data_IF_058760070582
#
_entry.id   IF_058760070582
#
_cell.length_a   1.000
_cell.length_b   1.000
_cell.length_c   1.000
_cell.angle_alpha   90.00
_cell.angle_beta   90.00
_cell.angle_gamma   90.00
#
_symmetry.space_group_name_H-M   'P 1'
#
loop_
_entity.id
_entity.type
_entity.pdbx_description
1 polymer ?
#
# COMPACT_ATOMS: atom_id res chain seq x y z
N UNK A 1 10.25 -21.32 13.31
CA UNK A 1 8.45 -21.31 12.83
C UNK A 1 8.11 -20.62 14.05
N UNK A 2 7.83 -21.17 15.48
CA UNK A 2 7.64 -20.31 16.64
C UNK A 2 8.40 -18.97 16.99
N UNK A 3 9.45 -19.02 17.21
CA UNK A 3 9.74 -17.73 17.63
C UNK A 3 9.64 -16.37 16.27
N UNK A 4 9.53 -16.84 15.23
CA UNK A 4 9.40 -15.97 14.16
C UNK A 4 7.82 -15.48 14.54
N UNK A 5 6.83 -16.41 14.47
CA UNK A 5 5.75 -16.12 14.51
C UNK A 5 5.48 -14.80 15.72
N UNK A 6 5.90 -15.45 17.04
CA UNK A 6 6.17 -14.89 18.08
C UNK A 6 6.58 -13.44 18.38
N UNK A 7 7.63 -13.51 17.65
CA UNK A 7 8.46 -11.75 17.03
C UNK A 7 7.72 -11.41 16.24
N UNK A 8 6.76 -11.55 15.25
CA UNK A 8 5.88 -10.34 14.97
C UNK A 8 4.75 -10.07 15.43
N UNK A 9 3.60 -11.19 15.91
CA UNK A 9 3.01 -11.57 16.84
C UNK A 9 3.17 -10.30 18.07
N UNK A 10 4.12 -10.17 19.00
CA UNK A 10 4.76 -9.45 19.65
C UNK A 10 4.68 -7.86 19.14
N UNK A 11 4.67 -7.50 17.84
CA UNK A 11 4.72 -6.10 17.12
C UNK A 11 3.48 -5.65 16.43
N UNK A 12 2.50 -6.16 16.44
CA UNK A 12 1.38 -6.34 16.25
C UNK A 12 0.49 -4.82 17.03
N UNK A 13 0.09 -4.10 16.13
CA UNK A 13 -0.26 -2.76 16.84
C UNK A 13 -1.86 -3.10 17.94
N UNK A 14 -2.32 -3.03 19.03
CA UNK A 14 -2.84 -3.65 20.23
C UNK A 14 -3.91 -2.89 19.72
N UNK A 15 -4.02 -1.61 19.12
CA UNK A 15 -5.61 -0.82 19.28
C UNK A 15 -6.22 -0.83 18.18
N UNK A 16 -5.80 -2.14 16.88
CA UNK A 16 -6.05 -2.28 15.50
C UNK A 16 -6.90 -3.23 16.09
N UNK A 17 -8.10 -3.65 14.84
CA UNK A 17 -8.55 -4.72 14.93
C UNK A 17 -8.04 -5.93 14.81
N UNK A 18 -8.67 -7.65 15.14
CA UNK A 18 -8.20 -8.33 14.63
C UNK A 18 -8.62 -9.46 13.53
N UNK A 19 -9.41 -8.35 12.93
CA UNK A 19 -9.88 -9.12 11.72
C UNK A 19 -10.85 -10.80 12.14
N UNK A 20 -11.76 -11.11 11.15
CA UNK A 20 -12.29 -12.27 11.32
C UNK A 20 -11.74 -13.46 11.94
N UNK A 21 -12.03 -14.37 12.72
CA UNK A 21 -12.92 -14.61 13.97
C UNK A 21 -12.84 -13.41 14.41
N UNK A 22 -11.73 -13.33 15.18
CA UNK A 22 -11.52 -12.92 16.36
C UNK A 22 -12.31 -11.70 16.70
N UNK A 23 -12.77 -10.81 16.14
CA UNK A 23 -13.61 -9.58 16.20
C UNK A 23 -15.10 -9.71 16.28
N UNK A 24 -15.58 -11.03 16.66
CA UNK A 24 -16.86 -11.53 16.85
C UNK A 24 -16.88 -11.43 18.32
N UNK A 25 -15.56 -11.78 19.00
CA UNK A 25 -15.00 -11.71 20.66
C UNK A 25 -14.57 -10.69 20.76
N UNK A 26 -13.50 -10.09 20.23
CA UNK A 26 -12.41 -8.85 21.14
C UNK A 26 -12.62 -7.46 19.88
N UNK A 27 -12.65 -6.84 20.47
CA UNK A 27 -12.57 -5.69 19.67
C UNK A 27 -11.48 -4.37 19.36
N UNK A 28 -10.02 -4.98 19.90
CA UNK A 28 -9.11 -4.91 19.02
C UNK A 28 -8.00 -5.90 19.71
N UNK A 29 -6.76 -5.98 18.88
CA UNK A 29 -5.55 -7.08 18.85
C UNK A 29 -5.05 -7.03 20.60
N UNK A 30 -5.07 -6.44 21.17
CA UNK A 30 -4.47 -6.37 22.63
C UNK A 30 -5.60 -7.37 23.49
N UNK A 31 -6.96 -7.01 23.57
CA UNK A 31 -7.90 -7.52 24.18
C UNK A 31 -7.73 -9.13 23.45
N UNK A 32 -7.74 -9.42 22.16
CA UNK A 32 -7.47 -10.95 21.64
C UNK A 32 -6.38 -11.89 22.22
N UNK A 33 -5.41 -10.99 22.30
CA UNK A 33 -4.01 -11.40 22.62
C UNK A 33 -4.07 -11.66 24.28
N UNK A 34 -4.60 -10.63 25.20
CA UNK A 34 -4.37 -10.62 26.51
C UNK A 34 -5.58 -12.33 26.64
N UNK A 35 -6.18 -12.67 25.63
CA UNK A 35 -7.17 -13.66 26.53
C UNK A 35 -6.79 -15.20 25.38
N UNK A 36 -6.30 -14.56 24.23
CA UNK A 36 -6.11 -16.04 23.26
C UNK A 36 -4.82 -16.42 22.91
N UNK A 37 -3.47 -15.87 23.62
CA UNK A 37 -2.29 -15.32 22.96
C UNK A 37 -1.87 -16.66 22.49
N UNK A 38 -1.93 -17.74 23.59
CA UNK A 38 -1.54 -19.46 22.69
C UNK A 38 -2.03 -19.80 21.86
N UNK A 39 -3.59 -19.90 22.07
CA UNK A 39 -4.34 -19.87 21.19
C UNK A 39 -3.83 -19.16 19.58
N UNK A 40 -4.06 -18.21 19.27
CA UNK A 40 -3.40 -17.39 17.97
C UNK A 40 -2.16 -17.72 17.64
N UNK A 41 -1.00 -17.77 18.67
CA UNK A 41 0.38 -18.12 18.27
C UNK A 41 0.45 -19.42 17.63
N UNK A 42 -0.23 -20.22 18.05
CA UNK A 42 -0.61 -22.13 17.65
C UNK A 42 -0.87 -21.58 16.05
N UNK A 43 -2.02 -20.88 16.22
CA UNK A 43 -2.43 -21.15 14.30
C UNK A 43 -2.20 -20.02 13.57
N UNK A 44 -0.99 -19.13 14.02
CA UNK A 44 0.41 -18.47 13.17
C UNK A 44 1.27 -19.41 12.76
N UNK A 45 1.37 -20.36 13.81
CA UNK A 45 2.58 -21.19 13.13
C UNK A 45 2.11 -22.36 12.32
N UNK A 46 0.67 -23.34 12.51
CA UNK A 46 -0.12 -23.84 11.70
C UNK A 46 -0.01 -23.20 10.45
N UNK A 47 -0.39 -22.12 10.52
CA UNK A 47 -0.90 -21.52 9.05
C UNK A 47 0.25 -21.41 8.14
N UNK A 48 1.42 -20.98 9.00
CA UNK A 48 2.48 -20.54 7.95
C UNK A 48 3.08 -22.07 7.68
N UNK A 49 3.00 -22.73 8.65
CA UNK A 49 3.62 -24.36 7.96
C UNK A 49 2.58 -25.15 7.16
N UNK A 50 1.70 -24.58 6.95
CA UNK A 50 0.69 -25.14 5.58
C UNK A 50 1.36 -24.60 4.81
N UNK A 51 1.34 -23.05 4.20
CA UNK A 51 2.09 -22.74 3.36
C UNK A 51 3.63 -23.10 3.12
N UNK A 52 4.27 -23.83 4.20
CA UNK A 52 5.68 -24.42 3.49
C UNK A 52 5.92 -25.52 3.05
N UNK A 53 4.30 -25.92 3.23
CA UNK A 53 4.57 -27.60 3.08
C UNK A 53 3.38 -28.12 1.91
N UNK A 54 2.46 -27.12 1.57
CA UNK A 54 1.51 -27.62 0.70
C UNK A 54 2.56 -27.92 -0.64
N UNK A 55 1.44 -28.74 -1.41
CA UNK A 55 1.98 -29.75 -2.55
C UNK A 55 1.60 -28.69 -3.61
N UNK A 56 2.45 -28.48 -4.22
CA UNK A 56 2.51 -27.46 -5.62
C UNK A 56 1.41 -27.87 -7.04
N UNK A 57 1.17 -29.22 -6.55
CA UNK A 57 0.61 -29.79 -7.51
C UNK A 57 -1.06 -29.26 -7.24
N UNK A 58 -1.41 -29.11 -5.77
CA UNK A 58 -2.92 -28.54 -5.77
C UNK A 58 -3.15 -27.40 -6.21
N UNK A 59 -1.93 -26.56 -6.48
CA UNK A 59 -2.01 -25.09 -6.99
C UNK A 59 -2.02 -25.05 -8.26
N UNK A 60 -1.99 -26.44 -9.20
CA UNK A 60 -2.37 -26.36 -10.27
C UNK A 60 -3.91 -26.59 -10.60
N UNK A 61 -4.47 -26.98 -10.16
CA UNK A 61 -5.99 -27.22 -9.92
C UNK A 61 -6.69 -25.99 -9.86
N UNK A 62 -7.70 -25.98 -10.27
CA UNK A 62 -8.58 -24.76 -9.96
C UNK A 62 -8.85 -24.42 -8.65
N UNK A 63 -8.45 -23.47 -8.24
CA UNK A 63 -8.51 -23.10 -6.72
C UNK A 63 -9.63 -21.87 -7.18
N UNK A 64 -10.64 -21.97 -5.81
CA UNK A 64 -11.12 -21.16 -5.86
C UNK A 64 -11.71 -20.25 -4.32
N UNK A 65 -12.43 -19.23 -4.41
CA UNK A 65 -12.19 -19.05 -2.54
C UNK A 65 -13.04 -20.02 -1.71
N UNK A 66 -14.19 -20.70 -2.20
CA UNK A 66 -14.82 -21.54 -1.28
C UNK A 66 -13.45 -23.06 -0.77
N UNK A 67 -12.67 -23.25 -1.84
CA UNK A 67 -11.59 -23.80 -1.45
C UNK A 67 -10.49 -23.90 -0.38
N UNK A 68 -10.09 -22.23 -0.49
CA UNK A 68 -9.53 -21.68 0.60
C UNK A 68 -9.97 -21.87 1.94
N UNK A 69 -11.44 -21.65 2.48
CA UNK A 69 -12.10 -21.73 3.31
C UNK A 69 -11.98 -22.96 3.84
N UNK A 70 -12.37 -24.19 3.15
CA UNK A 70 -12.53 -25.48 3.15
C UNK A 70 -11.66 -25.81 3.84
N UNK A 71 -10.09 -25.58 3.28
CA UNK A 71 -8.85 -26.02 3.18
C UNK A 71 -8.36 -25.25 4.56
N UNK A 72 -8.69 -23.71 5.12
CA UNK A 72 -8.10 -23.19 6.00
C UNK A 72 -7.34 -22.37 5.55
N UNK A 73 -6.83 -22.23 4.24
CA UNK A 73 -5.65 -21.38 4.20
C UNK A 73 -5.25 -19.84 4.05
N UNK A 74 -6.41 -19.67 4.55
CA UNK A 74 -6.69 -18.08 4.70
C UNK A 74 -8.05 -17.81 5.38
N UNK A 75 -7.80 -16.79 6.54
CA UNK A 75 -9.34 -16.12 6.76
C UNK A 75 -10.10 -15.27 6.24
N UNK A 76 -11.04 -15.62 6.29
CA UNK A 76 -12.14 -13.52 5.78
C UNK A 76 -11.83 -13.13 6.01
N UNK A 77 -12.24 -12.11 4.79
CA UNK A 77 -11.38 -10.55 5.62
C UNK A 77 -12.45 -10.02 5.97
N UNK A 78 -12.47 -8.74 6.87
CA UNK A 78 -14.23 -8.34 7.18
C UNK A 78 -13.75 -6.64 6.10
N UNK A 79 -15.04 -5.74 6.23
CA UNK A 79 -15.46 -4.67 5.66
C UNK A 79 -15.83 -3.22 6.72
N UNK A 80 -15.38 -2.50 6.53
CA UNK A 80 -15.99 -1.17 7.15
C UNK A 80 -15.97 -0.06 6.24
N UNK A 81 -16.60 0.83 6.59
CA UNK A 81 -16.37 2.64 5.99
C UNK A 81 -14.88 2.87 7.01
N UNK A 82 -14.10 3.23 5.90
CA UNK A 82 -13.23 4.66 6.72
C UNK A 82 -13.81 5.51 7.24
N UNK A 83 -13.53 5.85 8.58
CA UNK A 83 -14.18 6.97 9.13
C UNK A 83 -12.77 8.32 8.66
N UNK A 84 -13.37 8.93 8.20
CA UNK A 84 -12.42 10.45 7.43
C UNK A 84 -13.34 10.92 6.59
N UNK A 85 -13.27 12.13 6.16
CA UNK A 85 -14.11 13.38 5.55
C UNK A 85 -14.21 12.81 3.87
N UNK A 86 -15.19 12.20 3.62
CA UNK A 86 -15.39 12.46 2.33
C UNK A 86 -15.83 13.68 1.51
N UNK A 87 -15.39 13.75 0.21
CA UNK A 87 -15.92 14.96 -0.70
C UNK A 87 -17.73 14.50 -0.93
N UNK A 88 -18.23 16.00 -0.71
CA UNK A 88 -20.05 15.61 -0.62
C UNK A 88 -20.34 15.08 -2.36
N UNK A 89 -19.84 15.03 -2.86
CA UNK A 89 -20.03 14.06 -4.57
C UNK A 89 -19.98 12.71 -4.18
N UNK A 90 -18.72 12.07 -3.11
CA UNK A 90 -18.78 10.75 -3.09
C UNK A 90 -19.99 10.01 -1.37
N UNK A 91 -20.21 11.38 -1.16
CA UNK A 91 -21.39 10.82 0.08
C UNK A 91 -22.86 11.00 -0.09
N UNK A 92 -23.08 11.69 -1.71
CA UNK A 92 -24.38 11.35 -2.73
C UNK A 92 -24.44 10.16 -3.04
N UNK A 93 -23.55 9.88 -3.62
CA UNK A 93 -23.04 8.72 -4.58
C UNK A 93 -23.13 7.60 -3.73
N UNK A 94 -23.05 7.43 -2.70
CA UNK A 94 -22.46 6.19 -1.53
C UNK A 94 -21.63 5.55 -2.08
N UNK A 95 -20.24 6.49 -2.23
CA UNK A 95 -18.64 5.64 -2.36
C UNK A 95 -18.11 5.92 -1.52
N UNK A 96 -18.46 4.93 -0.43
CA UNK A 96 -17.18 5.52 0.69
C UNK A 96 -15.94 4.61 0.05
N UNK A 97 -14.64 5.18 0.90
CA UNK A 97 -13.28 4.30 0.95
C UNK A 97 -14.11 3.01 2.22
N UNK A 98 -13.41 2.29 1.86
CA UNK A 98 -13.34 0.91 2.61
C UNK A 98 -12.34 0.48 3.13
N UNK A 99 -12.37 -0.31 4.69
CA UNK A 99 -10.66 -1.00 5.03
C UNK A 99 -11.42 -2.35 5.43
N UNK A 100 -10.13 -3.17 4.54
CA UNK A 100 -10.52 -4.35 4.58
C UNK A 100 -9.05 -5.26 5.51
N UNK A 101 -9.70 -5.30 6.81
CA UNK A 101 -8.94 -6.06 8.19
C UNK A 101 -8.73 -7.51 7.58
N UNK A 102 -7.69 -7.93 7.19
CA UNK A 102 -7.10 -9.50 7.48
C UNK A 102 -6.92 -9.93 8.66
N UNK A 103 -7.52 -11.05 9.22
CA UNK A 103 -7.18 -11.74 10.66
C UNK A 103 -5.76 -11.36 11.10
N UNK A 104 -5.81 -11.68 12.33
CA UNK A 104 -4.65 -11.09 12.93
C UNK A 104 -3.80 -12.54 12.57
N UNK A 105 -3.96 -13.60 12.59
CA UNK A 105 -2.91 -14.59 11.72
C UNK A 105 -2.13 -14.56 10.96
N UNK A 106 -3.43 -14.15 9.87
CA UNK A 106 -2.70 -14.15 8.22
C UNK A 106 -1.64 -12.67 8.08
N UNK A 107 -2.20 -11.53 9.37
CA UNK A 107 -1.13 -10.47 9.58
C UNK A 107 0.10 -11.02 9.48
N UNK A 108 -0.17 -11.70 11.10
CA UNK A 108 1.17 -12.34 11.35
C UNK A 108 2.04 -13.10 10.64
N UNK A 109 1.64 -13.66 9.52
CA UNK A 109 2.21 -14.75 8.74
C UNK A 109 2.83 -14.04 7.88
N UNK A 110 1.78 -13.07 7.23
CA UNK A 110 2.49 -11.83 6.20
C UNK A 110 3.51 -11.48 6.62
N UNK A 111 3.68 -10.94 8.32
CA UNK A 111 4.73 -10.48 8.47
C UNK A 111 6.05 -11.19 8.53
N UNK A 112 5.58 -12.77 9.08
CA UNK A 112 7.00 -13.69 8.52
C UNK A 112 7.56 -13.27 7.01
N UNK A 113 6.40 -13.70 5.96
CA UNK A 113 6.84 -13.46 4.71
C UNK A 113 7.59 -12.53 4.11
N UNK A 114 7.10 -10.97 4.43
CA UNK A 114 7.80 -9.71 3.55
C UNK A 114 7.81 -8.66 4.76
N UNK A 115 8.06 -8.85 5.72
CA UNK A 115 8.56 -7.71 6.93
C UNK A 115 10.08 -7.56 6.64
N UNK A 116 11.00 -8.32 6.14
CA UNK A 116 12.44 -7.89 5.92
C UNK A 116 12.39 -7.42 4.43
N UNK A 117 11.44 -7.96 3.60
CA UNK A 117 11.26 -7.12 2.40
C UNK A 117 11.14 -5.70 2.16
N UNK A 118 9.90 -5.56 3.22
CA UNK A 118 9.44 -4.26 3.31
C UNK A 118 10.33 -2.81 3.71
N UNK A 119 11.25 -3.75 4.66
CA UNK A 119 11.93 -2.85 5.20
C UNK A 119 13.35 -2.25 4.12
N UNK A 120 13.43 -3.47 3.58
CA UNK A 120 15.04 -3.44 2.32
C UNK A 120 14.23 -2.50 1.49
N UNK A 121 13.25 -2.36 1.29
CA UNK A 121 12.90 -1.53 0.37
C UNK A 121 12.43 -0.03 0.72
N UNK A 122 12.09 -0.15 1.77
CA UNK A 122 12.55 1.44 2.65
C UNK A 122 13.81 2.10 2.41
N UNK A 123 14.80 1.35 3.06
CA UNK A 123 16.34 1.39 3.15
C UNK A 123 16.54 1.81 1.88
N UNK A 124 16.49 1.32 1.01
CA UNK A 124 16.73 1.09 -0.70
C UNK A 124 16.22 2.52 -1.59
N UNK A 125 15.14 3.16 -1.06
CA UNK A 125 13.70 3.98 -1.57
C UNK A 125 14.19 3.81 -2.94
N UNK A 126 14.47 4.94 -3.62
CA UNK A 126 14.54 5.29 -5.24
C UNK A 126 15.16 4.02 -6.02
N UNK A 127 16.13 3.45 -5.41
CA UNK A 127 16.89 2.37 -6.06
C UNK A 127 16.63 1.30 -6.02
N UNK A 128 15.21 0.75 -5.54
CA UNK A 128 13.71 -0.20 -5.81
C UNK A 128 13.27 -0.01 -6.73
N UNK A 129 13.14 1.54 -7.01
CA UNK A 129 12.06 2.04 -7.93
C UNK A 129 10.90 2.29 -7.23
N UNK A 130 11.05 2.58 -5.93
CA UNK A 130 9.92 2.55 -4.76
C UNK A 130 10.07 4.27 -3.90
N UNK A 131 8.89 4.64 -3.21
CA UNK A 131 9.25 5.85 -2.84
C UNK A 131 8.27 5.22 -1.57
N UNK A 132 8.27 4.25 -1.24
CA UNK A 132 7.73 3.77 0.32
C UNK A 132 8.82 3.74 1.29
N UNK A 133 8.32 5.02 2.10
CA UNK A 133 9.14 4.77 2.91
C UNK A 133 10.07 6.92 2.98
N UNK A 134 9.29 7.37 2.12
CA UNK A 134 9.72 8.47 1.69
C UNK A 134 9.05 9.76 2.88
N UNK A 135 10.03 10.41 3.74
CA UNK A 135 9.53 11.22 4.45
C UNK A 135 9.17 12.52 4.13
N UNK A 136 8.35 13.19 4.28
CA UNK A 136 7.67 14.80 4.34
C UNK A 136 8.57 15.82 4.53
N UNK A 137 9.38 15.32 5.60
CA UNK A 137 10.34 16.47 6.09
C UNK A 137 11.50 16.80 5.25
N UNK A 138 12.15 17.57 5.54
CA UNK A 138 13.33 18.64 4.48
C UNK A 138 13.69 17.90 3.95
N UNK A 139 14.66 16.50 4.31
CA UNK A 139 15.49 16.12 3.62
C UNK A 139 14.75 15.40 2.72
N UNK A 140 13.95 13.90 3.18
CA UNK A 140 12.98 13.81 2.05
C UNK A 140 12.37 14.02 0.96
N UNK A 141 12.07 15.56 1.32
CA UNK A 141 11.16 16.45 0.31
C UNK A 141 12.44 16.69 -0.83
N UNK A 142 13.65 16.91 -0.37
CA UNK A 142 14.86 17.10 -1.10
C UNK A 142 15.77 15.85 -1.84
N UNK A 143 15.57 14.87 -1.62
CA UNK A 143 16.19 13.88 -1.63
C UNK A 143 14.85 13.34 -2.93
N UNK A 144 13.64 13.51 -3.11
CA UNK A 144 12.52 13.29 -4.34
C UNK A 144 13.40 14.56 -4.75
N UNK A 145 12.95 15.74 -4.25
CA UNK A 145 13.42 16.46 -5.87
C UNK A 145 14.77 16.27 -6.86
N UNK A 146 15.61 15.85 -5.84
CA UNK A 146 16.60 15.84 -6.56
C UNK A 146 16.67 14.39 -7.21
N UNK A 147 16.15 13.89 -6.70
CA UNK A 147 15.53 12.20 -7.79
C UNK A 147 14.53 12.44 -8.98
N UNK A 148 13.85 13.29 -8.71
CA UNK A 148 13.02 13.66 -10.08
C UNK A 148 13.79 14.40 -11.13
N UNK A 149 14.11 15.38 -10.49
CA UNK A 149 15.38 16.20 -11.72
C UNK A 149 16.30 15.32 -12.33
N UNK A 150 16.73 14.33 -11.75
CA UNK A 150 17.90 13.34 -12.49
C UNK A 150 16.71 12.78 -13.43
N UNK A 151 15.70 11.94 -12.97
CA UNK A 151 14.78 11.82 -13.85
C UNK A 151 14.52 12.26 -14.72
N UNK A 152 14.12 13.54 -15.06
CA UNK A 152 14.10 14.55 -15.68
C UNK A 152 15.07 14.64 -16.80
N UNK A 153 16.26 14.82 -16.21
CA UNK A 153 17.41 14.55 -17.26
C UNK A 153 17.63 13.73 -18.06
N UNK A 154 17.16 12.50 -17.41
CA UNK A 154 17.11 11.30 -18.28
C UNK A 154 15.92 10.82 -19.36
N UNK A 155 15.16 11.20 -19.09
CA UNK A 155 13.95 10.99 -19.98
C UNK A 155 13.23 11.97 -20.18
N UNK A 156 13.12 13.13 -19.88
CA UNK A 156 12.30 14.40 -20.18
C UNK A 156 11.36 14.12 -18.73
N UNK A 157 10.03 15.05 -19.30
CA UNK A 157 8.96 15.40 -18.36
C UNK A 157 8.27 14.39 -17.43
N UNK A 158 8.46 14.47 -16.07
CA UNK A 158 7.57 13.93 -15.20
C UNK A 158 6.11 14.08 -16.10
N UNK A 159 5.16 12.93 -15.80
CA UNK A 159 4.05 12.85 -15.33
C UNK A 159 3.32 12.59 -14.26
N UNK A 160 2.16 13.06 -13.85
CA UNK A 160 1.40 12.48 -12.81
C UNK A 160 0.01 12.29 -13.10
N UNK A 161 -0.51 11.30 -12.77
CA UNK A 161 -1.48 10.72 -12.53
C UNK A 161 -2.11 9.87 -11.83
N UNK A 162 -3.45 9.53 -11.28
CA UNK A 162 -4.08 8.88 -10.48
C UNK A 162 -5.24 7.64 -10.93
N UNK A 163 -5.10 6.51 -10.46
CA UNK A 163 -5.25 5.24 -11.03
C UNK A 163 -7.17 5.15 -10.22
N UNK A 164 -8.00 4.94 -10.74
CA UNK A 164 -9.30 4.72 -10.27
C UNK A 164 -9.59 3.14 -9.43
N UNK A 165 -10.00 2.82 -8.48
CA UNK A 165 -10.16 1.87 -7.82
C UNK A 165 -8.81 0.84 -7.70
N UNK A 166 -8.44 1.28 -7.28
CA UNK A 166 -6.52 0.64 -7.60
C UNK A 166 -6.64 -0.52 -6.93
N UNK A 167 -7.26 -0.57 -5.58
CA UNK A 167 -6.93 -2.27 -5.05
C UNK A 167 -7.74 -2.92 -5.53
N UNK A 168 -8.63 -2.88 -6.82
CA UNK A 168 -9.63 -3.72 -7.28
C UNK A 168 -9.16 -3.88 -8.58
N UNK A 169 -7.94 -3.57 -8.96
CA UNK A 169 -7.37 -3.76 -10.19
C UNK A 169 -6.65 -5.39 -10.00
N UNK A 170 -6.38 -6.20 -9.04
CA UNK A 170 -4.80 -7.09 -9.01
C UNK A 170 -5.60 -8.03 -9.20
N UNK A 171 -4.91 -9.02 -10.68
CA UNK A 171 -6.07 -10.00 -11.46
C UNK A 171 -4.60 -11.02 -10.43
N UNK A 172 -5.18 -12.31 -10.23
CA UNK A 172 -4.44 -13.35 -10.06
C UNK A 172 -2.80 -12.91 -11.16
N UNK A 173 -2.60 -12.89 -12.11
CA UNK A 173 -2.04 -13.16 -12.83
C UNK A 173 -0.79 -11.67 -12.48
N UNK A 174 -1.20 -10.78 -12.17
CA UNK A 174 -0.38 -9.46 -11.81
C UNK A 174 0.49 -10.27 -10.05
N UNK A 175 -0.65 -10.71 -9.15
CA UNK A 175 0.36 -11.32 -8.05
C UNK A 175 1.00 -12.24 -8.19
N UNK A 176 1.20 -13.26 -8.97
CA UNK A 176 2.18 -14.23 -9.91
C UNK A 176 3.35 -13.45 -10.26
N UNK A 177 3.02 -12.35 -11.03
CA UNK A 177 4.15 -11.61 -11.90
C UNK A 177 4.96 -10.76 -10.41
N UNK A 178 4.01 -10.39 -9.47
CA UNK A 178 4.82 -9.27 -8.37
C UNK A 178 6.01 -10.56 -7.93
N UNK A 179 5.25 -11.80 -7.56
CA UNK A 179 6.56 -12.95 -6.63
C UNK A 179 7.42 -13.07 -7.23
N UNK A 180 7.83 -13.35 -9.07
CA UNK A 180 8.80 -13.37 -9.49
C UNK A 180 9.49 -11.74 -9.17
N UNK A 181 8.55 -10.68 -9.79
CA UNK A 181 9.29 -9.65 -9.69
C UNK A 181 10.25 -9.94 -8.09
N UNK A 182 9.85 -9.85 -6.76
CA UNK A 182 10.38 -9.95 -5.50
C UNK A 182 11.12 -10.78 -5.35
N UNK A 183 11.19 -12.10 -6.09
CA UNK A 183 12.54 -13.20 -6.51
C UNK A 183 13.38 -12.38 -7.12
N UNK A 184 13.65 -12.03 -8.38
CA UNK A 184 14.81 -10.90 -9.17
C UNK A 184 14.90 -9.75 -8.39
N UNK A 185 14.63 -9.05 -7.75
CA UNK A 185 14.94 -7.56 -6.97
C UNK A 185 16.08 -8.10 -5.77
N UNK A 186 14.77 -8.78 -4.62
CA UNK A 186 15.39 -9.42 -3.03
C UNK A 186 15.89 -10.47 -3.68
N UNK A 187 17.25 -10.69 -4.47
CA UNK A 187 18.24 -11.24 -4.52
C UNK A 187 19.18 -11.78 -2.89
N UNK A 188 18.17 -12.72 -1.91
CA UNK A 188 18.80 -12.39 -0.47
C UNK A 188 19.45 -13.47 -0.60
N UNK A 189 20.69 -13.34 -0.29
CA UNK A 189 21.59 -14.85 -0.21
C UNK A 189 20.74 -15.37 1.17
N UNK A 190 20.70 -16.61 0.62
CA UNK A 190 20.99 -17.94 2.24
C UNK A 190 19.38 -18.16 2.55
N UNK A 191 18.54 -17.50 1.64
CA UNK A 191 16.87 -17.92 1.83
C UNK A 191 16.68 -19.05 1.44
N UNK A 192 16.32 -20.03 2.27
CA UNK A 192 15.54 -21.51 2.07
C UNK A 192 14.46 -21.21 0.60
N UNK A 193 14.55 -22.02 0.20
CA UNK A 193 13.70 -22.31 -1.08
C UNK A 193 12.24 -22.03 -0.60
N UNK A 194 11.86 -23.21 0.56
CA UNK A 194 10.70 -23.06 1.38
C UNK A 194 10.20 -21.62 1.65
N UNK A 195 10.77 -20.43 1.77
CA UNK A 195 10.33 -19.52 1.82
C UNK A 195 9.59 -19.09 0.52
N UNK A 196 10.68 -19.23 -0.77
CA UNK A 196 9.92 -18.64 -1.90
C UNK A 196 8.89 -19.14 -2.19
N UNK A 197 8.58 -20.46 -2.05
CA UNK A 197 7.57 -21.46 -2.13
C UNK A 197 6.22 -21.00 -1.51
N UNK A 198 6.07 -20.45 -0.39
CA UNK A 198 5.27 -20.07 0.20
C UNK A 198 4.83 -18.70 0.06
N UNK A 199 5.68 -18.06 -0.27
CA UNK A 199 5.15 -16.44 -1.05
C UNK A 199 5.04 -16.70 -1.87
N UNK A 200 5.19 -17.41 -3.06
CA UNK A 200 4.48 -18.24 -4.48
C UNK A 200 2.95 -18.45 -4.33
N UNK A 201 3.02 -19.38 -2.85
CA UNK A 201 1.74 -19.84 -2.91
C UNK A 201 0.63 -18.62 -2.12
N UNK A 202 1.25 -18.07 -1.31
CA UNK A 202 0.48 -16.68 -1.02
C UNK A 202 0.16 -15.83 -1.86
N UNK A 203 1.02 -15.86 -3.45
CA UNK A 203 0.48 -14.82 -4.15
C UNK A 203 -0.48 -15.59 -5.12
N UNK A 204 -0.46 -17.08 -4.84
CA UNK A 204 -1.50 -17.43 -5.92
C UNK A 204 -3.08 -17.68 -5.19
N UNK A 205 -2.30 -17.58 -3.62
CA UNK A 205 -4.02 -17.42 -2.98
C UNK A 205 -4.26 -16.52 -2.52
N UNK A 206 -4.03 -15.48 -2.56
CA UNK A 206 -4.73 -13.68 -2.21
C UNK A 206 -5.45 -13.68 -2.93
N UNK A 207 -5.56 -13.63 -4.40
CA UNK A 207 -6.55 -12.94 -4.83
C UNK A 207 -8.12 -13.61 -4.96
N UNK A 208 -8.16 -14.96 -4.30
CA UNK A 208 -9.38 -15.70 -3.77
C UNK A 208 -9.95 -15.13 -2.35
N UNK A 209 -9.41 -14.09 -2.05
CA UNK A 209 -9.93 -13.76 -0.64
C UNK A 209 -11.67 -13.88 0.15
N UNK A 210 -11.91 -14.08 0.49
CA UNK A 210 -13.30 -14.05 0.91
C UNK A 210 -13.69 -12.81 1.86
N UNK A 211 -14.43 -12.41 1.88
CA UNK A 211 -15.01 -11.23 2.18
C UNK A 211 -16.13 -11.18 3.36
N UNK A 212 -16.49 -10.92 4.82
CA UNK A 212 -17.13 -10.95 5.60
C UNK A 212 -18.27 -9.95 5.50
N UNK A 213 -19.07 -9.69 5.69
CA UNK A 213 -20.44 -8.47 6.03
C UNK A 213 -21.86 -8.93 6.87
N UNK A 214 -21.31 -8.86 8.52
CA UNK A 214 -22.06 -9.33 9.02
C UNK A 214 -21.82 -10.20 9.05
N UNK A 215 -23.36 -11.28 9.05
CA UNK A 215 -22.78 -12.77 9.02
C UNK A 215 -23.26 -14.06 7.64
N UNK A 216 -22.77 -12.91 6.67
CA UNK A 216 -22.91 -13.36 5.30
C UNK A 216 -21.59 -13.74 4.57
N UNK A 217 -21.01 -14.66 3.83
CA UNK A 217 -19.80 -14.98 3.36
C UNK A 217 -20.07 -14.37 2.18
N UNK A 218 -18.95 -13.45 1.17
CA UNK A 218 -19.29 -12.87 0.08
C UNK A 218 -18.30 -12.80 -0.77
N UNK A 219 -18.08 -13.70 -1.60
CA UNK A 219 -17.20 -14.42 -2.73
C UNK A 219 -16.97 -13.43 -3.68
N UNK A 220 -16.39 -12.98 -4.15
CA UNK A 220 -16.14 -12.04 -5.30
C UNK A 220 -16.22 -12.62 -6.46
N UNK A 221 -16.92 -11.95 -7.73
CA UNK A 221 -17.31 -12.43 -9.02
C UNK A 221 -15.94 -12.82 -9.91
N UNK A 222 -15.03 -11.47 -9.45
CA UNK A 222 -13.94 -10.71 -10.19
C UNK A 222 -12.31 -11.32 -9.36
N UNK A 223 -11.88 -12.21 -9.98
CA UNK A 223 -10.59 -12.47 -8.88
C UNK A 223 -9.93 -11.50 -8.67
N UNK A 224 -9.02 -11.34 -7.55
CA UNK A 224 -8.15 -10.27 -7.55
C UNK A 224 -8.74 -8.91 -6.71
N UNK A 225 -8.21 -8.85 -5.27
CA UNK A 225 -7.88 -7.18 -4.69
C UNK A 225 -7.32 -7.14 -4.19
N UNK A 226 -6.58 -6.26 -3.32
CA UNK A 226 -5.72 -5.89 -2.37
C UNK A 226 -6.54 -5.93 -1.29
N UNK A 227 -6.23 -6.48 -0.06
CA UNK A 227 -6.82 -6.09 1.22
C UNK A 227 -6.13 -4.66 1.90
N UNK A 228 -6.91 -3.63 1.68
CA UNK A 228 -5.93 -2.29 3.12
C UNK A 228 -5.38 -2.55 4.42
N UNK A 229 -5.81 -3.75 4.35
CA UNK A 229 -5.30 -4.08 5.82
C UNK A 229 -4.63 -5.46 6.06
N UNK A 230 -3.44 -5.86 4.99
CA UNK A 230 -2.64 -6.58 4.58
C UNK A 230 -1.22 -5.58 5.09
N UNK A 231 -1.01 -6.68 5.59
CA UNK A 231 0.57 -5.88 6.29
C UNK A 231 1.80 -5.62 5.00
N UNK A 232 1.60 -5.89 3.71
CA UNK A 232 2.54 -5.72 2.91
C UNK A 232 1.74 -5.28 1.45
N UNK A 233 0.33 -4.27 2.06
CA UNK A 233 -0.54 -3.45 0.95
C UNK A 233 0.53 -2.48 0.33
N UNK A 234 0.85 -1.63 1.34
CA UNK A 234 1.52 -0.35 0.74
C UNK A 234 3.20 -0.46 -0.44
N UNK A 235 3.58 -2.18 -0.34
CA UNK A 235 4.79 -2.15 -1.21
C UNK A 235 4.14 -2.81 -2.12
N UNK A 236 3.41 -4.01 -1.89
CA UNK A 236 2.62 -4.73 -3.14
C UNK A 236 1.97 -3.84 -3.51
N UNK A 237 1.19 -2.50 -3.39
CA UNK A 237 0.44 -2.03 -4.75
C UNK A 237 1.57 -1.10 -5.09
N UNK A 238 2.56 -0.55 -4.39
CA UNK A 238 3.54 -0.16 -5.06
C UNK A 238 4.72 -1.36 -6.67
N UNK A 239 4.41 -1.97 -6.19
CA UNK A 239 5.03 -3.12 -7.27
C UNK A 239 4.22 -3.52 -7.98
N UNK A 240 3.08 -3.35 -7.76
CA UNK A 240 1.46 -3.47 -8.60
C UNK A 240 1.67 -2.60 -9.58
N UNK A 241 1.54 -1.14 -9.23
CA UNK A 241 1.89 0.33 -9.68
C UNK A 241 2.97 0.03 -10.89
N UNK A 242 4.06 0.07 -10.31
CA UNK A 242 5.63 -0.29 -10.97
C UNK A 242 5.56 -1.46 -12.56
N UNK A 243 4.74 -2.24 -12.21
CA UNK A 243 4.23 -3.47 -12.88
C UNK A 243 3.79 -3.14 -14.24
N UNK A 244 2.71 -2.58 -13.77
CA UNK A 244 1.22 -1.84 -14.62
C UNK A 244 1.43 -0.55 -15.80
N UNK A 245 2.77 0.14 -14.77
CA UNK A 245 3.66 1.62 -15.87
C UNK A 245 4.18 0.65 -16.80
N UNK A 246 5.31 0.04 -16.17
CA UNK A 246 6.20 -0.72 -17.54
C UNK A 246 5.20 -1.94 -18.47
N UNK A 247 4.17 -2.35 -18.08
CA UNK A 247 3.28 -3.14 -18.92
C UNK A 247 2.59 -2.41 -19.93
N UNK A 248 2.32 -1.02 -19.82
CA UNK A 248 1.70 -0.24 -20.66
C UNK A 248 2.91 0.19 -21.38
N UNK A 249 4.27 0.48 -20.86
CA UNK A 249 5.03 1.06 -21.36
C UNK A 249 5.72 0.28 -22.87
N UNK A 250 5.60 -1.02 -22.16
CA UNK A 250 6.22 -1.86 -23.50
C UNK A 250 4.85 -2.53 -24.53
N UNK A 251 3.50 -2.12 -24.36
CA UNK A 251 2.79 -2.27 -25.23
C UNK A 251 2.68 -0.79 -26.11
N UNK A 252 3.21 0.28 -25.75
CA UNK A 252 3.68 1.24 -26.27
C UNK A 252 5.13 1.48 -26.93
N UNK A 253 5.80 0.27 -26.80
CA UNK A 253 7.26 0.39 -27.14
C UNK A 253 8.17 1.28 -27.06
N UNK A 254 7.69 1.96 -25.66
CA UNK A 254 8.66 3.19 -24.84
C UNK A 254 9.54 2.54 -23.86
N UNK A 255 9.56 0.88 -23.69
CA UNK A 255 9.53 0.60 -22.26
C UNK A 255 11.42 1.32 -22.47
N UNK A 256 11.91 1.32 -23.02
CA UNK A 256 13.45 1.62 -23.17
C UNK A 256 14.28 3.24 -22.95
N UNK A 257 12.91 3.71 -22.79
CA UNK A 257 13.01 5.27 -22.56
C UNK A 257 11.86 5.59 -21.17
N UNK A 258 11.43 4.66 -20.82
CA UNK A 258 10.22 4.78 -19.52
C UNK A 258 10.95 4.44 -18.59
N UNK A 259 10.63 4.92 -17.38
CA UNK A 259 10.56 4.74 -15.88
C UNK A 259 9.27 5.44 -15.35
N UNK A 260 9.10 4.65 -13.99
CA UNK A 260 8.13 4.96 -13.20
C UNK A 260 8.70 4.77 -11.46
N UNK A 261 8.05 5.95 -10.58
CA UNK A 261 8.30 6.05 -9.41
C UNK A 261 6.75 5.90 -8.40
N UNK A 262 6.26 4.73 -8.19
CA UNK A 262 5.35 4.75 -7.54
C UNK A 262 5.32 4.91 -5.62
N UNK A 263 4.25 5.04 -4.67
CA UNK A 263 3.91 5.09 -3.83
C UNK A 263 2.59 4.54 -3.63
N UNK A 264 2.83 3.20 -3.32
CA UNK A 264 1.12 2.91 -3.57
C UNK A 264 0.21 2.73 -4.79
N UNK A 265 -0.95 3.52 -5.18
CA UNK A 265 -1.49 3.78 -6.33
C UNK A 265 -0.92 4.83 -6.78
N UNK A 266 0.00 5.90 -5.95
CA UNK A 266 0.19 7.46 -6.27
C UNK A 266 1.72 7.09 -7.59
N UNK A 267 1.62 7.65 -8.45
CA UNK A 267 3.27 7.91 -8.94
C UNK A 267 3.39 8.34 -10.34
N UNK A 268 4.72 8.68 -10.00
CA UNK A 268 5.40 9.49 -11.09
C UNK A 268 5.64 8.63 -12.16
N UNK A 269 6.07 9.50 -13.46
CA UNK A 269 6.31 8.85 -14.54
C UNK A 269 7.39 9.55 -15.59
N UNK A 270 8.28 8.88 -16.35
CA UNK A 270 9.18 9.90 -17.01
C UNK A 270 9.38 8.92 -18.68
N UNK A 271 9.64 9.17 -19.85
CA UNK A 271 9.42 9.13 -20.83
C UNK A 271 8.44 8.60 -21.75
N UNK A 272 7.03 9.30 -21.16
CA UNK A 272 5.80 9.30 -22.13
C UNK A 272 6.27 10.70 -22.75
N UNK A 273 6.18 10.55 -24.29
CA UNK A 273 6.36 11.62 -25.10
C UNK A 273 5.10 12.54 -25.31
N UNK A 274 5.21 14.13 -25.31
CA UNK A 274 4.31 14.41 -25.08
C UNK A 274 3.10 14.26 -26.09
N UNK A 275 3.20 14.01 -27.44
CA UNK A 275 1.71 13.62 -28.41
C UNK A 275 1.58 12.33 -27.51
N UNK A 276 2.18 11.44 -26.99
CA UNK A 276 1.42 10.25 -26.88
C UNK A 276 0.39 10.17 -25.34
N UNK A 277 0.55 10.84 -24.63
CA UNK A 277 0.03 10.97 -23.51
C UNK A 277 -1.77 10.76 -23.56
N UNK A 278 -2.33 10.77 -24.73
CA UNK A 278 -4.04 10.50 -24.64
C UNK A 278 -4.06 8.70 -25.40
N UNK A 279 -2.91 8.60 -26.16
CA UNK A 279 -2.40 6.85 -26.43
C UNK A 279 -2.18 6.44 -24.61
N UNK A 280 -1.16 6.58 -23.72
CA UNK A 280 -0.64 6.10 -22.90
C UNK A 280 -2.19 5.90 -21.63
N UNK A 281 -3.01 6.40 -22.12
CA UNK A 281 -3.94 6.96 -21.30
C UNK A 281 -5.07 5.63 -21.92
N UNK A 282 -5.23 5.68 -23.42
CA UNK A 282 -6.31 4.55 -24.12
C UNK A 282 -5.50 3.31 -23.75
N UNK A 283 -3.97 3.21 -23.87
CA UNK A 283 -3.41 1.74 -23.53
C UNK A 283 -3.79 1.25 -22.34
N UNK A 284 -3.28 2.06 -21.37
CA UNK A 284 -4.58 1.78 -19.92
C UNK A 284 -5.14 1.21 -19.68
N UNK A 285 -6.49 2.02 -20.46
CA UNK A 285 -7.62 1.81 -20.19
C UNK A 285 -7.86 -0.02 -20.95
N UNK A 286 -7.30 -0.24 -22.01
CA UNK A 286 -7.28 -1.78 -22.57
C UNK A 286 -6.93 -2.76 -21.79
N UNK A 287 -6.25 -2.84 -21.23
CA UNK A 287 -5.87 -3.35 -20.17
C UNK A 287 -6.53 -3.04 -18.69
N UNK A 288 -7.74 -2.41 -18.27
CA UNK A 288 -8.63 -1.99 -18.04
C UNK A 288 -7.98 -1.24 -16.35
N UNK A 289 -6.77 -0.29 -16.97
CA UNK A 289 -7.08 0.67 -16.06
C UNK A 289 -6.83 1.93 -16.43
N UNK A 290 -8.26 2.72 -15.65
CA UNK A 290 -8.55 4.15 -15.73
C UNK A 290 -7.52 5.22 -14.59
N UNK A 291 -6.64 6.13 -15.64
CA UNK A 291 -6.13 6.80 -15.72
C UNK A 291 -6.83 8.20 -15.25
N UNK A 292 -7.09 9.17 -13.80
CA UNK A 292 -7.21 10.21 -13.64
C UNK A 292 -6.03 11.27 -13.78
N UNK A 293 -6.53 12.14 -14.16
CA UNK A 293 -5.45 13.66 -14.14
C UNK A 293 -4.41 13.20 -14.91
N UNK A 294 -4.22 12.60 -15.66
CA UNK A 294 -2.74 11.70 -16.32
C UNK A 294 -2.67 13.60 -17.08
N UNK A 295 -1.11 14.18 -16.78
CA UNK A 295 -0.89 15.67 -16.98
C UNK A 295 1.01 15.18 -16.91
N UNK A 296 1.33 16.57 -17.44
CA UNK A 296 3.11 16.43 -17.42
C UNK A 296 3.15 17.67 -15.88
N UNK A 297 4.36 17.23 -14.94
CA UNK A 297 4.20 18.07 -14.26
C UNK A 297 4.73 19.28 -14.89
N UNK A 298 4.14 20.75 -14.27
CA UNK A 298 4.15 21.90 -15.02
C UNK A 298 4.99 23.03 -14.07
N UNK A 299 5.55 24.20 -14.37
CA UNK A 299 6.07 25.01 -13.93
C UNK A 299 7.13 24.37 -12.94
N UNK A 300 7.63 23.59 -12.94
CA UNK A 300 8.66 23.12 -11.85
C UNK A 300 8.14 22.29 -10.43
N UNK A 301 6.64 22.60 -10.68
CA UNK A 301 6.05 21.36 -9.57
C UNK A 301 5.10 20.46 -9.99
N UNK A 302 5.66 19.13 -9.15
CA UNK A 302 5.01 18.15 -8.70
C UNK A 302 4.17 17.66 -7.93
N UNK A 303 2.96 17.14 -8.61
CA UNK A 303 2.25 16.51 -7.34
C UNK A 303 2.30 14.94 -6.83
N UNK A 304 2.96 14.61 -5.81
CA UNK A 304 2.84 13.34 -5.09
C UNK A 304 2.59 12.81 -4.00
N UNK A 305 2.02 11.71 -3.67
CA UNK A 305 1.57 11.34 -2.14
C UNK A 305 0.66 12.47 -1.69
N UNK A 306 -0.19 13.51 -2.25
CA UNK A 306 -1.13 14.05 -1.51
C UNK A 306 -0.36 15.55 -1.26
N UNK A 307 0.77 15.76 -1.48
CA UNK A 307 1.93 16.77 -1.58
C UNK A 307 2.25 17.38 -3.19
N UNK A 308 2.45 18.97 -3.00
CA UNK A 308 2.83 19.67 -3.82
C UNK A 308 4.32 20.03 -3.73
N UNK A 309 5.44 19.60 -4.78
CA UNK A 309 6.26 20.01 -4.28
C UNK A 309 6.76 20.51 -5.91
N UNK A 310 7.53 21.79 -5.09
CA UNK A 310 8.19 22.58 -5.86
C UNK A 310 9.61 22.89 -6.28
N UNK A 311 10.32 22.36 -7.08
CA UNK A 311 11.92 22.39 -7.31
C UNK A 311 12.43 23.96 -7.19
N UNK A 312 12.17 25.36 -6.62
CA UNK A 312 12.37 26.21 -6.66
C UNK A 312 12.51 26.18 -4.70
N UNK A 313 11.83 25.20 -4.13
CA UNK A 313 11.44 25.81 -2.87
C UNK A 313 12.58 24.74 -1.96
N UNK A 314 13.30 24.96 -1.40
CA UNK A 314 14.18 24.03 -0.51
C UNK A 314 13.30 23.51 0.66
N UNK A 315 12.67 23.97 1.41
CA UNK A 315 12.14 24.16 2.51
C UNK A 315 11.43 23.29 2.98
N UNK A 316 10.55 21.96 1.82
CA UNK A 316 9.60 21.63 1.77
C UNK A 316 8.50 21.10 0.81
N UNK A 317 7.97 20.15 1.09
CA UNK A 317 6.69 20.11 0.04
C UNK A 317 4.75 21.22 0.92
N UNK A 318 4.37 21.11 -0.30
CA UNK A 318 2.94 21.98 0.45
C UNK A 318 1.91 20.80 0.54
N UNK A 319 1.59 20.79 1.42
CA UNK A 319 0.63 19.17 2.05
C UNK A 319 -0.73 19.99 1.64
N UNK A 320 -1.40 19.36 0.05
CA UNK A 320 -2.46 20.00 -0.44
C UNK A 320 -3.86 19.24 0.57
N UNK A 321 -3.84 18.41 1.19
CA UNK A 321 -4.87 17.74 1.93
C UNK A 321 -4.81 17.71 2.99
N UNK A 322 -4.57 18.79 3.27
CA UNK A 322 -4.21 19.45 5.01
C UNK A 322 -5.58 19.27 5.69
N UNK A 323 -7.13 19.71 5.24
CA UNK A 323 -7.84 19.81 6.10
C UNK A 323 -8.22 18.54 6.74
N UNK A 324 -8.73 17.28 5.70
CA UNK A 324 -8.44 15.99 6.05
C UNK A 324 -7.09 15.59 7.20
N UNK A 325 -5.65 16.38 6.98
CA UNK A 325 -4.61 15.59 8.34
C UNK A 325 -5.39 15.98 9.46
N UNK A 326 -5.82 17.67 9.62
CA UNK A 326 -5.95 17.84 10.90
C UNK A 326 -7.41 17.24 11.36
N UNK A 327 -8.33 17.24 10.52
CA UNK A 327 -9.67 16.31 10.85
C UNK A 327 -8.98 15.19 11.62
N UNK A 328 -8.37 14.49 11.00
CA UNK A 328 -7.34 12.81 11.48
C UNK A 328 -6.86 13.44 12.72
N UNK A 329 -6.51 14.01 12.22
CA UNK A 329 -5.29 14.44 14.32
C UNK A 329 -6.29 14.93 15.24
N UNK A 330 -7.74 15.97 14.76
CA UNK A 330 -8.40 16.24 15.89
C UNK A 330 -9.45 14.74 16.65
N UNK A 331 -9.60 13.82 15.36
CA UNK A 331 -10.57 12.74 15.67
C UNK A 331 -9.78 11.80 16.33
N UNK A 332 -8.51 11.68 16.59
CA UNK A 332 -7.90 10.35 17.36
C UNK A 332 -8.08 10.17 18.48
N UNK A 333 -8.59 9.09 18.74
CA UNK A 333 -8.76 9.01 20.33
C UNK A 333 -8.16 8.68 21.46
N UNK A 334 -6.93 8.62 21.21
CA UNK A 334 -5.65 9.59 21.63
C UNK A 334 -4.63 10.08 21.02
N UNK A 335 -4.45 11.33 21.39
CA UNK A 335 -3.32 12.11 20.59
C UNK A 335 -2.52 12.17 21.06
N UNK A 336 -1.23 11.32 20.98
CA UNK A 336 0.22 11.28 21.26
C UNK A 336 0.75 12.85 21.20
N UNK A 337 1.80 13.46 21.89
CA UNK A 337 2.58 14.89 21.05
C UNK A 337 3.06 14.23 19.82
N UNK A 338 3.31 13.07 19.79
CA UNK A 338 4.54 12.83 18.49
C UNK A 338 3.10 12.95 17.29
N UNK A 339 2.28 12.70 17.40
CA UNK A 339 1.29 12.80 16.05
C UNK A 339 0.54 14.11 15.69
N UNK A 340 0.85 14.93 16.36
CA UNK A 340 0.46 16.40 16.44
C UNK A 340 1.83 16.71 15.79
N UNK A 341 3.38 16.57 16.18
CA UNK A 341 4.67 17.24 15.72
C UNK A 341 4.55 16.49 14.09
N UNK A 342 3.91 15.27 13.83
CA UNK A 342 4.11 14.69 12.60
C UNK A 342 3.12 15.89 11.45
N UNK A 343 2.06 16.31 11.85
CA UNK A 343 0.98 16.62 11.45
C UNK A 343 1.28 18.22 11.12
N UNK A 344 1.95 19.06 12.06
CA UNK A 344 2.79 20.18 11.90
C UNK A 344 3.58 20.54 11.27
N UNK A 345 4.65 19.60 11.05
CA UNK A 345 5.80 19.18 10.52
C UNK A 345 5.34 18.58 8.61
N UNK A 346 4.28 17.92 8.56
CA UNK A 346 3.60 18.38 7.06
C UNK A 346 3.44 19.63 6.61
N UNK A 347 2.46 20.02 7.29
CA UNK A 347 1.71 21.40 7.24
C UNK A 347 3.09 22.93 7.24
N UNK A 348 3.93 22.43 7.82
CA UNK A 348 5.12 23.78 8.02
C UNK A 348 5.32 24.53 6.83
N UNK A 349 5.12 23.54 5.60
CA UNK A 349 5.07 24.69 4.35
C UNK A 349 4.13 25.18 3.82
N UNK A 350 3.05 25.02 4.21
CA UNK A 350 1.67 25.65 4.02
C UNK A 350 1.16 27.16 4.04
N UNK A 351 1.90 28.26 3.70
CA UNK A 351 2.67 29.01 4.36
C UNK A 351 1.55 30.12 3.45
N UNK A 352 0.90 29.52 2.28
CA UNK A 352 0.07 30.61 1.13
C UNK A 352 -1.44 30.52 2.36
N UNK A 353 -1.49 29.63 2.95
CA UNK A 353 -2.07 29.48 3.62
C UNK A 353 -2.42 30.07 5.30
N UNK A 354 -2.97 31.85 5.62
CA UNK A 354 -2.10 32.56 7.04
C UNK A 354 -2.46 31.83 8.31
N UNK A 355 -4.07 31.56 7.72
CA UNK A 355 -4.51 30.75 9.19
C UNK A 355 -3.95 29.54 9.97
N UNK A 356 -3.27 28.83 8.54
CA UNK A 356 -2.56 27.69 8.91
C UNK A 356 -1.11 27.93 9.68
N UNK A 357 -0.47 28.68 9.19
CA UNK A 357 0.95 29.50 9.66
C UNK A 357 0.54 29.70 10.94
N UNK A 358 -0.01 30.60 11.03
CA UNK A 358 -0.87 30.74 12.54
C UNK A 358 -0.86 30.05 13.59
N UNK A 359 -1.77 28.71 13.07
CA UNK A 359 -1.94 27.34 13.81
C UNK A 359 -0.79 26.65 14.00
N UNK A 360 0.28 26.49 12.84
CA UNK A 360 1.18 25.52 13.47
C UNK A 360 2.06 26.68 14.46
N UNK A 361 2.29 28.39 13.91
CA UNK A 361 3.19 28.98 14.98
C UNK A 361 2.72 28.55 16.49
N UNK A 362 1.37 29.03 16.78
CA UNK A 362 0.93 28.57 18.09
C UNK A 362 0.83 27.32 18.79
N UNK A 363 0.94 26.06 17.76
CA UNK A 363 0.97 24.87 18.50
C UNK A 363 2.12 24.64 18.38
N UNK A 364 3.07 24.38 17.67
CA UNK A 364 4.29 24.08 17.71
C UNK A 364 4.93 24.14 19.16
N UNK A 365 5.00 25.03 19.73
CA UNK A 365 5.51 25.32 20.91
C UNK A 365 5.12 24.50 21.81
N UNK A 366 4.04 24.08 21.95
CA UNK A 366 3.12 23.37 22.99
C UNK A 366 3.46 21.79 22.50
N UNK A 367 3.79 21.03 22.29
CA UNK A 367 4.41 19.29 21.92
C UNK A 367 6.07 19.42 21.96
N UNK A 368 7.01 20.69 21.53
CA UNK A 368 8.03 20.29 21.72
C UNK A 368 8.44 20.27 23.23
#
# INVERSE_FOLDING_TARGET
MRQLCLRHLLKVHGDKSPGYPLNLDYTNNHAAMESEFVGILNSCIARLHMWLTIDETILAEEIDSYWLLENGYMDPSTIFIKDEPHPERKLVDGKYRCITPVSLVDQVVEACLFSEMSTANKESLFASGSAVGIGFHPDGVRDYINYVKSMEKKYGPATEDDVSGFDSLHTPQVYEASAEYDRLIFRIKGVAENWWKAHRVWSKLKPYSIVVIGDVLYVRTDEGMMDSGSRDTSRRNTTFRRLYGFYIAVLMDIVQNFDVLPNGDDANSWGIPENHLETYRKTAASIGITLRDLRYANDGKINFCSHLYDFNRTDGAVLTSWPKAVYKMLTKKVLEPYDVRQVLEEMRCNTQYPVLSQFVQKVAPLVD
#
